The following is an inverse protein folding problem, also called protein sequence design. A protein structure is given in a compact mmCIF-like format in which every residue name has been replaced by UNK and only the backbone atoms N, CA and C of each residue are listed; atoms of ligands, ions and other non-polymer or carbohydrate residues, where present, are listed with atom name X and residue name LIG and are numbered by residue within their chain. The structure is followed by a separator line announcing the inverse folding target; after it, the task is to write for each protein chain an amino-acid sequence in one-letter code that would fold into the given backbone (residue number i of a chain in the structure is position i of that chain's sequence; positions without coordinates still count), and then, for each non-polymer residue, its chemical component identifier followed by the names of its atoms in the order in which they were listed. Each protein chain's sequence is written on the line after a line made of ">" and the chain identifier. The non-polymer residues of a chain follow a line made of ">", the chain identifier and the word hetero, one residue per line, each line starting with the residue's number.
data_IF_947397502547
#
_entry.id   IF_947397502547
#
_cell.length_a   1.000
_cell.length_b   1.000
_cell.length_c   1.000
_cell.angle_alpha   90.00
_cell.angle_beta   90.00
_cell.angle_gamma   90.00
#
_symmetry.space_group_name_H-M   'P 1'
#
loop_
_entity.id
_entity.type
_entity.pdbx_description
1 polymer ?
#
# COMPACT_ATOMS: atom_id res chain seq x y z
N UNK A 1 9.56 -4.31 15.28
CA UNK A 1 10.54 -4.96 13.76
C UNK A 1 10.07 -5.93 13.68
N UNK A 2 8.95 -6.11 12.65
CA UNK A 2 8.80 -7.29 11.55
C UNK A 2 9.91 -7.68 11.04
N UNK A 3 10.16 -9.50 10.75
CA UNK A 3 10.96 -10.08 10.00
C UNK A 3 11.20 -9.30 8.72
N UNK A 4 10.00 -8.79 7.84
CA UNK A 4 9.92 -8.03 6.57
C UNK A 4 10.50 -6.71 6.40
N UNK A 5 10.49 -5.81 7.68
CA UNK A 5 11.04 -4.63 7.52
C UNK A 5 12.56 -4.65 7.89
N UNK A 6 13.28 -5.70 8.36
CA UNK A 6 14.01 -5.95 8.76
C UNK A 6 15.12 -6.27 6.98
N UNK A 7 14.28 -7.04 6.10
CA UNK A 7 14.72 -7.35 5.12
C UNK A 7 14.53 -5.70 4.25
N UNK A 8 13.77 -4.65 4.35
CA UNK A 8 13.85 -3.86 3.57
C UNK A 8 15.13 -3.28 4.05
N UNK A 9 15.38 -2.99 5.55
CA UNK A 9 16.68 -2.41 5.88
C UNK A 9 18.06 -2.90 5.14
N UNK A 10 17.92 -4.05 4.56
CA UNK A 10 18.82 -4.82 3.86
C UNK A 10 18.96 -3.77 2.29
N UNK A 11 17.84 -3.70 1.76
CA UNK A 11 17.72 -3.62 0.36
C UNK A 11 17.74 -1.41 0.35
N UNK A 12 17.13 -1.08 1.58
CA UNK A 12 17.60 0.35 1.22
C UNK A 12 17.77 0.64 2.89
N UNK A 13 19.17 1.63 3.52
CA UNK A 13 19.10 2.17 4.71
C UNK A 13 17.87 2.76 4.76
N UNK A 14 18.14 2.92 6.13
CA UNK A 14 16.56 3.67 6.67
C UNK A 14 17.19 5.37 6.92
N UNK A 15 15.99 6.19 6.26
CA UNK A 15 16.41 7.60 6.25
C UNK A 15 16.75 8.16 7.18
N UNK A 16 17.50 9.62 7.22
CA UNK A 16 17.55 9.97 8.78
C UNK A 16 16.92 10.91 8.95
N UNK A 17 15.40 10.83 8.78
CA UNK A 17 14.00 11.56 9.40
C UNK A 17 13.47 10.46 9.35
N UNK A 18 13.32 9.34 10.85
CA UNK A 18 11.83 8.95 10.38
C UNK A 18 10.74 9.16 10.45
N UNK A 19 9.04 9.57 10.70
CA UNK A 19 8.11 9.83 10.36
C UNK A 19 7.56 9.50 12.12
N UNK A 20 7.06 10.24 12.22
CA UNK A 20 5.66 10.24 13.65
C UNK A 20 4.36 10.63 12.95
N UNK A 21 3.48 9.91 13.39
CA UNK A 21 2.52 10.32 13.37
C UNK A 21 1.53 9.73 14.56
N UNK A 22 0.19 10.68 14.61
CA UNK A 22 -0.55 10.41 15.77
C UNK A 22 -2.01 9.27 14.89
N UNK A 23 -1.40 8.05 15.28
CA UNK A 23 -1.88 6.58 14.61
C UNK A 23 -3.06 7.07 14.97
N UNK A 24 -3.83 7.44 16.59
CA UNK A 24 -5.21 7.62 16.73
C UNK A 24 -6.44 8.53 15.84
N UNK A 25 -5.63 9.75 15.43
CA UNK A 25 -6.24 10.45 14.56
C UNK A 25 -6.39 10.01 13.14
N UNK A 26 -5.19 9.37 13.00
CA UNK A 26 -5.42 8.70 11.11
C UNK A 26 -6.13 7.81 11.27
N UNK A 27 -6.16 6.62 12.20
CA UNK A 27 -7.40 5.08 12.27
C UNK A 27 -9.03 6.02 12.61
N UNK A 28 -8.93 7.18 13.29
CA UNK A 28 -10.35 8.04 13.48
C UNK A 28 -10.66 8.93 11.98
N UNK A 29 -9.94 8.88 11.11
CA UNK A 29 -10.05 9.82 9.79
C UNK A 29 -10.38 8.68 8.97
N UNK A 30 -9.77 7.44 8.89
CA UNK A 30 -10.15 6.14 8.38
C UNK A 30 -11.27 5.42 8.35
N UNK A 31 -12.20 5.80 9.68
CA UNK A 31 -12.84 4.91 10.55
C UNK A 31 -12.18 3.43 10.38
N UNK A 32 -11.24 2.50 10.48
CA UNK A 32 -10.23 1.57 10.52
C UNK A 32 -8.75 2.09 11.55
N UNK A 33 -8.85 0.54 11.88
CA UNK A 33 -7.15 0.27 12.32
C UNK A 33 -6.57 -0.06 11.32
N UNK A 34 -5.14 0.62 11.51
CA UNK A 34 -4.12 -0.02 10.62
C UNK A 34 -3.24 -0.87 11.36
N UNK A 35 -3.09 -1.85 10.25
CA UNK A 35 -2.38 -3.20 10.39
C UNK A 35 -0.67 -2.29 11.55
N UNK A 36 -0.35 -3.08 12.18
CA UNK A 36 1.24 -3.07 12.69
C UNK A 36 2.49 -2.61 11.99
N UNK A 37 2.56 -3.33 11.20
CA UNK A 37 3.70 -3.29 10.18
C UNK A 37 3.50 -2.44 9.12
N UNK A 38 2.35 -1.86 8.68
CA UNK A 38 3.01 -0.25 8.24
C UNK A 38 2.49 0.68 8.82
N UNK A 39 2.84 0.51 10.55
CA UNK A 39 3.06 1.56 11.07
C UNK A 39 4.18 1.43 11.43
N UNK A 40 4.76 0.52 11.55
CA UNK A 40 6.41 0.59 11.40
C UNK A 40 7.05 1.00 10.51
N UNK A 41 6.71 0.16 9.40
CA UNK A 41 6.95 0.84 7.33
C UNK A 41 6.91 2.46 7.78
N UNK A 42 6.03 3.08 8.47
CA UNK A 42 5.87 3.93 7.94
C UNK A 42 6.51 5.09 8.70
N UNK A 43 7.52 4.55 10.31
CA UNK A 43 7.88 5.20 10.81
C UNK A 43 9.34 5.03 10.62
N UNK A 44 9.65 4.44 9.35
CA UNK A 44 11.03 4.23 8.91
C UNK A 44 11.33 4.94 8.31
N UNK A 45 10.30 4.55 7.19
CA UNK A 45 10.67 4.73 5.74
C UNK A 45 9.75 6.24 5.16
N UNK A 46 8.23 6.55 5.84
CA UNK A 46 7.40 6.99 5.80
C UNK A 46 6.78 6.87 4.21
N UNK A 47 6.44 8.14 3.76
CA UNK A 47 6.12 7.88 2.04
C UNK A 47 7.25 7.90 1.85
N UNK A 48 7.26 7.24 0.41
CA UNK A 48 8.45 6.24 -0.24
C UNK A 48 8.49 6.10 -1.48
N UNK A 49 8.86 6.20 -2.37
CA UNK A 49 9.65 5.49 -3.33
C UNK A 49 10.44 4.69 -3.75
N UNK A 50 9.74 3.20 -4.37
CA UNK A 50 10.70 2.52 -4.25
C UNK A 50 11.25 2.02 -5.93
N UNK A 51 12.23 1.68 -6.36
CA UNK A 51 12.39 1.35 -7.94
C UNK A 51 12.20 2.35 -9.14
N UNK A 52 11.86 3.63 -8.50
CA UNK A 52 11.24 4.47 -9.64
C UNK A 52 9.75 4.51 -10.04
N UNK A 53 9.13 3.18 -9.19
CA UNK A 53 7.97 2.47 -9.69
C UNK A 53 6.72 2.64 -8.93
N UNK A 54 7.27 1.94 -7.11
CA UNK A 54 6.19 1.88 -6.35
C UNK A 54 6.55 3.31 -5.27
N UNK A 55 5.10 3.72 -4.98
CA UNK A 55 4.96 4.66 -3.99
C UNK A 55 4.09 4.18 -2.72
N UNK A 56 4.73 4.41 -1.80
CA UNK A 56 4.07 3.91 -0.64
C UNK A 56 3.50 5.31 0.05
N UNK A 57 2.22 5.23 0.25
CA UNK A 57 1.00 6.27 0.43
C UNK A 57 1.48 6.48 2.14
N UNK A 58 1.35 7.68 2.48
CA UNK A 58 1.67 7.73 3.86
C UNK A 58 0.40 8.89 4.19
N UNK A 59 0.00 8.62 5.57
CA UNK A 59 -1.08 9.72 6.33
C UNK A 59 -0.47 11.05 6.44
N UNK A 60 -1.15 12.07 5.93
CA UNK A 60 -0.01 13.65 6.15
C UNK A 60 1.25 13.41 5.55
N UNK A 61 1.31 12.55 4.43
CA UNK A 61 2.45 12.56 3.25
C UNK A 61 2.73 14.24 2.85
N UNK A 62 4.13 14.43 3.08
CA UNK A 62 4.93 16.12 2.86
C UNK A 62 4.17 16.12 1.15
N UNK A 63 4.13 14.92 0.86
CA UNK A 63 3.92 15.63 -0.86
C UNK A 63 2.20 14.95 -0.79
N UNK A 64 1.67 15.84 -0.75
CA UNK A 64 0.21 15.76 -1.05
C UNK A 64 -0.47 14.75 -1.70
N UNK A 65 0.30 14.57 -2.98
CA UNK A 65 -0.20 13.99 -3.80
C UNK A 65 0.23 11.89 -3.58
N UNK A 66 0.55 11.98 -2.74
CA UNK A 66 0.31 10.61 -1.66
C UNK A 66 0.20 10.65 -0.45
N UNK A 67 -0.62 11.10 -0.19
CA UNK A 67 -1.70 11.40 1.02
C UNK A 67 -2.41 10.29 0.72
N UNK A 68 -2.15 9.17 1.98
CA UNK A 68 -3.05 7.92 2.09
C UNK A 68 -4.76 8.69 2.49
N UNK A 69 -4.86 9.23 3.41
CA UNK A 69 -6.61 9.46 3.99
C UNK A 69 -7.33 10.41 2.56
N UNK A 70 -5.97 11.44 1.73
CA UNK A 70 -7.02 11.66 0.56
C UNK A 70 -7.45 10.56 -0.42
N UNK A 71 -5.71 10.18 -0.70
CA UNK A 71 -6.41 8.10 -1.70
C UNK A 71 -7.52 7.59 -1.19
N UNK A 72 -7.21 7.22 0.23
CA UNK A 72 -8.35 6.31 0.31
C UNK A 72 -9.62 6.75 0.55
N UNK A 73 -10.43 8.19 0.32
CA UNK A 73 -11.58 9.17 -0.09
C UNK A 73 -11.68 8.54 -1.59
N UNK A 74 -10.92 9.15 -2.17
CA UNK A 74 -10.91 9.28 -3.28
C UNK A 74 -11.23 7.76 -4.48
N UNK A 75 -10.10 6.63 -4.35
CA UNK A 75 -10.38 5.92 -4.68
C UNK A 75 -11.59 4.95 -4.00
N UNK A 76 -12.21 5.61 -2.48
CA UNK A 76 -13.75 4.86 -2.47
C UNK A 76 -14.95 5.02 -3.75
N UNK A 77 -14.91 6.34 -3.98
CA UNK A 77 -15.79 6.96 -5.00
C UNK A 77 -15.05 6.59 -6.10
N UNK A 78 -13.93 6.54 -6.97
CA UNK A 78 -13.83 6.28 -7.72
C UNK A 78 -14.70 4.64 -7.99
N UNK A 79 -13.80 3.47 -6.91
CA UNK A 79 -14.30 2.17 -7.52
C UNK A 79 -15.71 1.96 -7.57
N UNK A 80 -16.62 2.63 -6.70
CA UNK A 80 -17.85 2.20 -6.45
C UNK A 80 -18.84 3.10 -8.15
N UNK A 81 -18.40 3.59 -8.39
CA UNK A 81 -18.34 4.53 -9.96
C UNK A 81 -17.58 3.61 -11.09
N UNK A 82 -16.95 2.84 -10.66
CA UNK A 82 -16.51 1.54 -11.72
C UNK A 82 -17.21 0.23 -11.60
N UNK A 83 -17.70 0.03 -10.89
CA UNK A 83 -18.15 -0.95 -10.29
C UNK A 83 -19.75 -1.08 -11.11
N UNK A 84 -20.13 0.12 -11.15
CA UNK A 84 -21.42 0.39 -12.41
C UNK A 84 -20.82 -0.27 -13.72
N UNK A 85 -20.22 -0.45 -14.24
CA UNK A 85 -19.72 -1.23 -15.57
C UNK A 85 -18.84 -2.38 -15.47
N UNK A 86 -18.19 -2.88 -14.37
CA UNK A 86 -16.81 -3.63 -14.48
C UNK A 86 -17.33 -4.38 -13.27
N UNK A 87 -16.61 -6.04 -13.30
CA UNK A 87 -17.08 -6.93 -12.30
C UNK A 87 -16.41 -6.12 -11.09
N UNK A 88 -17.34 -6.41 -9.91
CA UNK A 88 -16.68 -6.30 -8.52
C UNK A 88 -16.34 -7.27 -7.76
N UNK A 89 -14.71 -7.14 -7.32
CA UNK A 89 -14.39 -8.65 -6.76
C UNK A 89 -15.33 -9.54 -5.98
N UNK A 90 -15.07 -10.78 -5.97
CA UNK A 90 -16.38 -11.31 -4.77
C UNK A 90 -16.16 -10.94 -3.45
N UNK A 91 -15.04 -10.89 -3.06
CA UNK A 91 -14.56 -10.56 -1.19
C UNK A 91 -15.05 -8.85 -1.15
N UNK A 92 -15.38 -7.89 -2.29
CA UNK A 92 -16.03 -6.61 -2.02
C UNK A 92 -17.66 -6.80 -2.27
N UNK A 93 -18.00 -8.05 -2.15
CA UNK A 93 -19.17 -8.28 -2.30
C UNK A 93 -19.92 -8.40 -0.71
N UNK A 94 -19.20 -9.09 -0.31
CA UNK A 94 -19.33 -9.44 1.31
C UNK A 94 -19.74 -7.96 2.33
N UNK A 95 -20.73 -7.95 2.80
CA UNK A 95 -21.16 -6.17 3.36
C UNK A 95 -20.31 -6.22 4.46
N UNK A 96 -19.43 -5.05 4.77
CA UNK A 96 -18.73 -4.20 5.48
C UNK A 96 -17.39 -4.60 5.29
N UNK A 97 -17.16 -5.42 4.24
CA UNK A 97 -15.71 -5.00 3.16
C UNK A 97 -15.60 -4.35 2.56
N UNK A 98 -14.22 -3.52 2.77
CA UNK A 98 -13.68 -2.64 1.50
C UNK A 98 -12.33 -2.87 1.38
N UNK A 99 -12.04 -1.96 0.46
CA UNK A 99 -10.35 -1.23 0.16
C UNK A 99 -10.03 -0.42 0.46
N UNK A 100 -8.82 -0.18 1.27
CA UNK A 100 -8.22 1.15 1.29
C UNK A 100 -6.46 1.01 0.82
N UNK A 101 -6.57 1.85 0.19
CA UNK A 101 -5.23 1.97 -0.41
C UNK A 101 -3.71 2.37 0.51
N UNK A 102 -2.61 1.71 0.17
CA UNK A 102 -1.16 1.29 1.06
C UNK A 102 -0.69 1.82 -0.32
N UNK A 103 -0.42 1.83 -1.19
CA UNK A 103 0.33 2.06 -2.42
C UNK A 103 -0.43 2.14 -3.35
N UNK A 104 0.47 2.78 -4.68
CA UNK A 104 0.37 3.12 -5.81
C UNK A 104 1.63 2.77 -6.55
N UNK A 105 1.74 3.25 -8.26
CA UNK A 105 2.68 3.06 -9.17
C UNK A 105 3.06 3.98 -10.01
N UNK A 106 3.90 4.34 -10.56
CA UNK A 106 3.79 5.51 -11.32
C UNK A 106 3.17 5.09 -12.76
N UNK A 107 2.77 3.95 -12.93
CA UNK A 107 1.64 3.31 -14.10
C UNK A 107 0.41 3.51 -13.96
N UNK A 108 0.24 3.48 -12.41
CA UNK A 108 -1.44 3.86 -11.78
C UNK A 108 -2.57 2.57 -11.43
N UNK A 109 -1.52 1.68 -11.36
CA UNK A 109 -1.94 0.00 -10.18
C UNK A 109 -1.90 0.96 -8.85
N UNK A 110 -3.24 0.29 -8.52
CA UNK A 110 -3.36 0.45 -7.30
C UNK A 110 -3.26 -0.77 -5.90
N UNK A 111 -2.61 -0.70 -4.84
CA UNK A 111 -2.33 -1.54 -4.00
C UNK A 111 -3.00 -1.34 -3.12
N UNK A 112 -3.98 -2.15 -2.03
CA UNK A 112 -4.90 -2.30 -1.30
C UNK A 112 -4.61 -3.24 0.18
N UNK A 113 -5.40 -2.64 1.57
CA UNK A 113 -5.63 -3.52 2.00
C UNK A 113 -6.77 -4.31 1.66
N UNK A 114 -7.87 -5.73 1.55
CA UNK A 114 -8.87 -5.55 1.73
C UNK A 114 -9.12 -5.43 3.63
N UNK A 115 -9.75 -4.04 3.55
CA UNK A 115 -10.54 -4.33 5.22
C UNK A 115 -11.70 -5.30 5.84
N UNK A 116 -11.53 -6.09 6.39
CA UNK A 116 -12.31 -7.01 6.68
C UNK A 116 -12.78 -6.64 8.25
N UNK A 117 -13.92 -6.63 8.83
CA UNK A 117 -14.38 -5.90 9.91
C UNK A 117 -14.01 -7.85 11.09
N UNK A 118 -14.18 -8.75 10.85
CA UNK A 118 -14.17 -10.31 11.04
C UNK A 118 -12.42 -10.71 11.46
N UNK A 119 -11.89 -10.07 11.13
CA UNK A 119 -10.34 -10.27 11.19
C UNK A 119 -9.37 -8.85 11.49
N UNK A 120 -8.08 -9.18 12.24
CA UNK A 120 -7.72 -8.16 12.96
C UNK A 120 -6.84 -6.96 11.83
N UNK A 121 -6.48 -5.91 12.05
CA UNK A 121 -5.88 -5.87 10.34
C UNK A 121 -4.43 -6.15 10.12
N UNK A 122 -3.66 -6.63 10.87
CA UNK A 122 -2.54 -7.74 10.90
C UNK A 122 -2.69 -8.94 10.17
N UNK A 123 -4.00 -9.22 9.65
CA UNK A 123 -4.33 -10.39 9.07
C UNK A 123 -5.08 -10.01 7.91
N UNK A 124 -5.08 -8.79 7.37
CA UNK A 124 -5.81 -8.33 5.81
C UNK A 124 -5.00 -8.76 4.86
N UNK A 125 -5.94 -9.21 3.89
CA UNK A 125 -5.12 -9.49 2.48
C UNK A 125 -4.37 -8.17 1.42
N UNK A 126 -3.25 -8.67 0.90
CA UNK A 126 -2.66 -7.26 0.27
C UNK A 126 -3.88 -7.54 -1.22
N UNK A 127 -4.47 -6.79 -2.00
CA UNK A 127 -5.08 -6.51 -3.43
C UNK A 127 -4.02 -5.94 -4.03
N UNK A 128 -4.05 -6.21 -5.15
CA UNK A 128 -3.29 -5.48 -6.41
C UNK A 128 -4.28 -5.39 -7.63
N UNK A 129 -4.53 -3.89 -7.82
CA UNK A 129 -5.41 -3.96 -8.95
C UNK A 129 -4.71 -3.07 -10.28
N UNK A 130 -5.33 -3.62 -11.35
CA UNK A 130 -4.43 -3.24 -12.50
C UNK A 130 -5.30 -1.26 -13.06
N UNK A 131 -4.25 -0.42 -13.39
CA UNK A 131 -4.78 0.50 -13.97
C UNK A 131 -5.76 1.34 -14.59
N UNK A 132 -6.03 0.47 -15.60
CA UNK A 132 -7.04 -0.27 -16.38
C UNK A 132 -8.14 -1.45 -16.97
N UNK A 133 -8.72 -1.83 -16.13
CA UNK A 133 -9.62 -3.02 -16.06
C UNK A 133 -9.70 -3.49 -14.92
N UNK A 134 -10.79 -4.28 -15.04
CA UNK A 134 -11.24 -5.48 -13.79
C UNK A 134 -9.75 -6.21 -13.13
N UNK A 135 -9.17 -6.69 -13.40
CA UNK A 135 -7.98 -7.44 -12.78
C UNK A 135 -7.82 -7.40 -11.46
N UNK A 136 -8.26 -8.13 -10.30
CA UNK A 136 -7.44 -8.15 -9.07
C UNK A 136 -6.39 -9.56 -9.03
N UNK A 137 -5.36 -8.64 -7.93
CA UNK A 137 -4.63 -10.59 -7.42
C UNK A 137 -4.39 -10.03 -5.77
N UNK A 138 -4.55 -11.61 -5.59
CA UNK A 138 -4.51 -11.30 -3.92
C UNK A 138 -3.14 -11.93 -3.20
N UNK A 139 -2.71 -11.60 -2.60
CA UNK A 139 -1.46 -11.68 -1.56
C UNK A 139 -1.57 -12.06 -0.47
N UNK A 140 -2.04 -13.15 0.75
CA UNK A 140 -2.15 -13.37 2.20
C UNK A 140 -1.37 -12.78 2.74
N UNK A 141 -0.24 -11.78 2.32
CA UNK A 141 0.82 -11.27 2.97
C UNK A 141 0.84 -9.70 3.91
N UNK A 142 1.29 -9.41 4.50
CA UNK A 142 1.35 -7.87 5.28
C UNK A 142 1.76 -7.18 3.92
N UNK A 143 1.16 -5.79 3.85
CA UNK A 143 2.29 -4.83 3.10
C UNK A 143 3.34 -4.70 2.94
N UNK A 144 3.76 -5.08 4.23
CA UNK A 144 5.74 -4.81 4.55
C UNK A 144 6.44 -5.90 3.64
N UNK A 145 5.43 -7.26 4.00
CA UNK A 145 6.15 -8.41 3.61
C UNK A 145 5.57 -8.56 1.63
N UNK A 146 4.66 -7.89 1.71
CA UNK A 146 4.33 -7.89 0.31
C UNK A 146 5.36 -6.95 -0.52
N UNK A 147 5.86 -6.02 -0.55
CA UNK A 147 7.30 -4.45 -0.58
C UNK A 147 8.40 -5.50 -1.02
N UNK A 148 8.62 -6.15 0.56
CA UNK A 148 10.34 -6.65 1.06
C UNK A 148 10.10 -8.20 -0.62
N UNK A 149 8.75 -8.98 -0.30
CA UNK A 149 8.99 -9.82 -1.08
C UNK A 149 8.89 -9.63 -2.96
N UNK A 150 8.72 -8.37 -2.96
CA UNK A 150 8.39 -8.25 -4.41
C UNK A 150 10.22 -7.35 -4.41
N UNK A 151 10.61 -6.77 -4.15
CA UNK A 151 11.89 -6.09 -4.17
C UNK A 151 12.61 -6.97 -4.35
N UNK A 152 13.01 -8.33 -3.47
CA UNK A 152 13.79 -9.35 -3.26
C UNK A 152 13.71 -10.56 -4.64
N UNK A 153 12.52 -10.08 -5.32
CA UNK A 153 12.07 -11.44 -6.45
C UNK A 153 11.12 -12.54 -5.84
N UNK A 154 11.09 -12.03 -4.66
CA UNK A 154 10.58 -13.87 -4.39
C UNK A 154 8.89 -14.02 -4.40
N UNK A 155 8.35 -12.96 -4.43
CA UNK A 155 6.79 -12.33 -5.05
C UNK A 155 6.74 -12.28 -6.09
N UNK A 156 6.07 -12.36 -7.36
CA UNK A 156 5.73 -11.48 -8.16
C UNK A 156 4.28 -11.56 -8.54
N UNK A 157 3.77 -10.26 -8.93
CA UNK A 157 2.29 -9.96 -9.33
C UNK A 157 2.60 -9.97 -11.04
N UNK A 158 1.40 -10.39 -12.01
CA UNK A 158 1.42 -10.76 -13.33
C UNK A 158 0.41 -9.10 -13.65
N UNK A 159 -0.20 -8.75 -12.80
CA UNK A 159 -0.33 -7.38 -13.24
C UNK A 159 0.44 -5.84 -12.44
N UNK A 160 1.91 -6.25 -11.78
CA UNK A 160 2.80 -5.00 -11.49
C UNK A 160 3.35 -5.62 -13.00
N UNK A 161 4.18 -3.86 -13.34
CA UNK A 161 5.47 -3.94 -14.34
C UNK A 161 6.16 -5.29 -14.29
N UNK A 162 6.83 -5.70 -15.39
CA UNK A 162 7.63 -6.76 -15.30
C UNK A 162 8.99 -6.51 -15.09
N UNK A 163 9.08 -5.30 -15.76
CA UNK A 163 10.48 -4.30 -15.31
C UNK A 163 10.44 -4.22 -13.55
N UNK A 164 9.87 -4.25 -12.78
CA UNK A 164 9.65 -3.90 -11.08
C UNK A 164 9.86 -5.47 -10.39
N UNK A 165 11.35 -5.75 -9.81
CA UNK A 165 11.89 -5.00 -9.11
C UNK A 165 13.25 -4.51 -10.08
N UNK A 166 13.98 -3.61 -10.26
CA UNK A 166 14.99 -3.16 -10.67
C UNK A 166 16.32 -4.65 -10.07
N UNK A 167 17.42 -4.61 -10.71
CA UNK A 167 18.52 -5.43 -10.08
C UNK A 167 19.61 -4.15 -9.27
N UNK A 168 19.20 -3.03 -9.19
CA UNK A 168 20.16 -2.25 -8.50
C UNK A 168 18.68 -1.36 -8.34
N UNK A 169 18.71 -1.50 -6.58
CA UNK A 169 17.47 -0.83 -5.97
C UNK A 169 17.61 0.50 -6.27
N UNK A 170 16.64 1.94 -6.32
CA UNK A 170 16.42 2.75 -5.87
C UNK A 170 15.48 3.54 -4.67
N UNK A 171 15.68 3.59 -3.99
CA UNK A 171 14.56 4.16 -2.86
C UNK A 171 14.93 5.89 -2.72
N UNK A 172 13.85 6.30 -2.77
CA UNK A 172 13.38 8.41 -2.32
C UNK A 172 12.57 7.98 -1.38
N UNK A 173 12.91 8.76 0.18
CA UNK A 173 11.68 9.32 1.20
C UNK A 173 11.22 10.35 -0.21
N UNK A 174 9.86 10.43 0.29
CA UNK A 174 9.22 11.85 -0.46
C UNK A 174 9.29 12.76 0.49
N UNK A 175 9.39 13.78 0.05
CA UNK A 175 9.38 15.30 0.72
C UNK A 175 8.37 16.07 0.22
N UNK A 176 8.31 17.15 0.85
CA UNK A 176 7.52 18.11 0.07
C UNK A 176 8.16 18.98 -1.19
N UNK A 177 7.22 19.09 -2.16
CA UNK A 177 7.33 19.55 -3.69
C UNK A 177 7.47 21.23 -4.05
#
# INVERSE_FOLDING_TARGET
>A
MTSALARLLEIAPAPSEPRQKDWSAVERALCIELPADYKELIHVYGGSNWDDYLYVLEPGCPNDHYDLIEWAGNQAEDLEGLWEFEEKPEELEVAGNRVVPWATTDNGECLYWIVQPDLRPDQWTVMVNEARGDRWERFPVSCTQFLASSLNGELRSEILSSLFPRTTHGFRQLGPV
#
